data_IF_469749580053
#
_entry.id   IF_469749580053
#
_cell.length_a   1.000
_cell.length_b   1.000
_cell.length_c   1.000
_cell.angle_alpha   90.00
_cell.angle_beta   90.00
_cell.angle_gamma   90.00
#
_symmetry.space_group_name_H-M   'P 1'
#
loop_
_entity.id
_entity.type
_entity.pdbx_description
1 polymer ?
#
# COMPACT_ATOMS: atom_id res chain seq x y z
N UNK A 1 -21.42 9.84 -13.75
CA UNK A 1 -20.19 10.11 -13.33
C UNK A 1 -19.43 9.00 -13.94
N UNK A 2 -18.38 8.77 -14.88
CA UNK A 2 -17.34 7.86 -14.80
C UNK A 2 -16.13 8.26 -13.97
N UNK A 3 -16.42 7.74 -12.82
CA UNK A 3 -15.24 7.40 -11.85
C UNK A 3 -14.30 6.56 -12.33
N UNK A 4 -13.69 7.49 -13.29
CA UNK A 4 -12.19 6.81 -13.59
C UNK A 4 -11.26 6.24 -12.82
N UNK A 5 -11.49 4.99 -12.79
CA UNK A 5 -11.21 4.11 -11.52
C UNK A 5 -9.06 4.50 -11.68
N UNK A 6 -8.53 5.33 -10.89
CA UNK A 6 -7.09 5.30 -10.79
C UNK A 6 -6.72 4.42 -10.00
N UNK A 7 -5.52 3.92 -10.08
CA UNK A 7 -5.08 2.75 -9.01
C UNK A 7 -4.32 3.64 -8.27
N UNK A 8 -3.59 4.76 -8.78
CA UNK A 8 -2.44 5.88 -8.22
C UNK A 8 -3.24 6.41 -7.22
N UNK A 9 -4.67 6.90 -7.13
CA UNK A 9 -5.24 7.56 -6.05
C UNK A 9 -5.41 6.46 -5.14
N UNK A 10 -6.25 5.51 -5.32
CA UNK A 10 -6.58 4.55 -4.58
C UNK A 10 -5.03 4.01 -3.26
N UNK A 11 -4.09 4.05 -4.42
CA UNK A 11 -2.88 3.46 -3.37
C UNK A 11 -2.35 4.62 -2.89
N UNK A 12 -2.31 6.14 -3.05
CA UNK A 12 -1.95 7.07 -2.44
C UNK A 12 -2.73 7.17 -0.94
N UNK A 13 -3.95 7.18 -1.21
CA UNK A 13 -5.34 7.02 0.14
C UNK A 13 -5.07 5.98 0.80
N UNK A 14 -4.78 4.12 0.38
CA UNK A 14 -4.21 3.47 1.01
C UNK A 14 -2.95 3.44 1.91
N UNK A 15 -2.36 3.96 1.66
CA UNK A 15 -0.85 4.50 2.07
C UNK A 15 -0.85 5.63 3.30
N UNK A 16 -1.71 6.64 2.95
CA UNK A 16 -1.50 7.55 3.27
C UNK A 16 -2.31 7.62 4.75
N UNK A 17 -3.71 7.07 4.83
CA UNK A 17 -4.42 6.82 5.59
C UNK A 17 -3.82 5.87 6.83
N UNK A 18 -3.36 4.56 6.02
CA UNK A 18 -3.07 3.46 6.88
C UNK A 18 -1.50 3.57 7.48
N UNK A 19 -0.68 4.32 6.85
CA UNK A 19 0.58 4.39 7.04
C UNK A 19 1.38 5.60 7.80
N UNK A 20 0.40 6.83 8.55
CA UNK A 20 0.25 8.03 8.73
C UNK A 20 1.11 7.87 10.16
N UNK A 21 1.97 8.57 10.55
CA UNK A 21 2.57 9.01 11.61
C UNK A 21 2.19 8.96 12.94
N UNK A 22 1.35 8.87 12.99
CA UNK A 22 0.39 8.44 14.43
C UNK A 22 0.28 7.50 14.36
N UNK A 23 0.78 5.97 13.62
CA UNK A 23 1.15 4.51 13.75
C UNK A 23 1.64 4.29 15.02
N UNK A 24 1.69 3.29 15.42
CA UNK A 24 2.64 2.42 16.32
C UNK A 24 3.88 1.57 16.14
N UNK A 25 3.03 0.92 14.21
CA UNK A 25 4.29 0.36 13.85
C UNK A 25 3.61 -0.06 12.41
N UNK A 26 4.52 -0.49 11.18
CA UNK A 26 3.37 -0.32 10.09
C UNK A 26 3.03 -1.96 10.14
N UNK A 27 3.64 -3.11 10.65
CA UNK A 27 3.11 -4.12 11.07
C UNK A 27 1.60 -3.83 11.82
N UNK A 28 1.30 -2.96 13.09
CA UNK A 28 0.25 -3.02 13.57
C UNK A 28 -0.73 -2.12 13.18
N UNK A 29 -0.65 -1.64 12.19
CA UNK A 29 -1.29 -0.63 10.95
C UNK A 29 -1.97 -1.50 10.14
N UNK A 30 -1.30 -2.21 9.91
CA UNK A 30 -1.50 -3.10 8.53
C UNK A 30 -2.66 -3.84 9.17
N UNK A 31 -2.39 -4.66 10.22
CA UNK A 31 -3.06 -5.62 11.06
C UNK A 31 -4.55 -4.81 11.19
N UNK A 32 -4.39 -3.92 12.20
CA UNK A 32 -6.01 -2.63 12.04
C UNK A 32 -6.56 -2.62 10.91
N UNK A 33 -5.92 -2.15 9.49
CA UNK A 33 -6.19 -1.79 8.68
C UNK A 33 -7.43 -3.31 8.01
N UNK A 34 -6.21 -4.83 8.18
CA UNK A 34 -6.90 -5.78 7.33
C UNK A 34 -8.11 -6.43 8.82
N UNK A 35 -8.26 -5.79 9.84
CA UNK A 35 -9.26 -5.93 10.77
C UNK A 35 -10.77 -5.15 10.40
N UNK A 36 -10.28 -4.39 10.00
CA UNK A 36 -11.69 -3.20 9.82
C UNK A 36 -12.04 -3.04 8.49
N UNK A 37 -11.62 -3.60 7.16
CA UNK A 37 -11.62 -3.91 6.10
C UNK A 37 -13.00 -4.78 5.65
N UNK A 38 -13.81 -4.88 4.49
CA UNK A 38 -14.25 -5.89 4.27
C UNK A 38 -13.66 -6.72 2.52
N UNK A 39 -13.46 -8.39 3.45
CA UNK A 39 -13.18 -9.09 1.92
C UNK A 39 -12.91 -8.49 0.69
N UNK A 40 -14.47 -8.33 0.50
CA UNK A 40 -14.08 -7.01 -1.01
C UNK A 40 -13.33 -6.24 -1.31
N UNK A 41 -12.82 -5.25 0.16
CA UNK A 41 -12.19 -4.33 0.30
C UNK A 41 -10.55 -4.46 0.32
N UNK A 42 -10.53 -5.64 0.87
CA UNK A 42 -9.13 -6.18 0.61
C UNK A 42 -8.71 -6.74 -0.89
N UNK A 43 -9.75 -7.63 -1.25
CA UNK A 43 -9.47 -7.78 -2.81
C UNK A 43 -9.23 -6.60 -3.83
N UNK A 44 -9.58 -5.31 -3.85
CA UNK A 44 -9.60 -4.50 -4.17
C UNK A 44 -8.28 -3.51 -4.21
N UNK A 45 -7.80 -3.56 -2.80
CA UNK A 45 -6.18 -3.14 -1.92
C UNK A 45 -5.27 -3.84 -3.05
N UNK A 46 -5.39 -4.86 -2.61
CA UNK A 46 -4.53 -6.30 -3.68
C UNK A 46 -4.33 -5.51 -4.70
N UNK A 47 -5.92 -5.38 -5.88
CA UNK A 47 -5.67 -5.12 -7.13
C UNK A 47 -5.07 -3.86 -7.84
N UNK A 48 -5.14 -2.57 -6.89
CA UNK A 48 -4.48 -1.91 -7.13
C UNK A 48 -2.95 -1.57 -7.22
N UNK A 49 -2.59 -2.35 -5.46
CA UNK A 49 -1.27 -2.16 -5.41
C UNK A 49 -0.87 -2.85 -6.68
N UNK A 50 -1.23 -4.08 -6.96
CA UNK A 50 -0.04 -5.46 -8.31
C UNK A 50 -0.33 -4.21 -9.95
N UNK A 51 -1.67 -3.67 -9.91
CA UNK A 51 -2.15 -2.56 -10.97
C UNK A 51 -0.75 -1.16 -11.33
N UNK A 52 -0.58 -0.91 -9.74
CA UNK A 52 1.06 0.48 -9.41
C UNK A 52 2.15 -0.47 -9.92
N UNK A 53 2.39 -2.06 -9.22
CA UNK A 53 3.55 -2.58 -9.21
C UNK A 53 4.33 -3.08 -10.83
N UNK A 54 2.83 -3.37 -11.61
CA UNK A 54 2.95 -3.89 -12.85
C UNK A 54 2.83 -2.57 -14.29
N UNK A 55 2.69 -1.11 -13.37
CA UNK A 55 2.48 -0.09 -14.51
C UNK A 55 4.02 0.44 -15.15
N UNK A 56 3.18 1.15 -16.11
CA UNK A 56 4.93 1.26 -17.32
C UNK A 56 5.96 2.41 -16.51
N UNK A 57 5.42 2.67 -15.03
CA UNK A 57 6.36 3.75 -14.14
C UNK A 57 7.84 3.15 -14.16
N UNK A 58 8.95 3.79 -13.84
CA UNK A 58 10.19 3.25 -13.67
C UNK A 58 10.35 3.02 -12.14
N UNK A 59 11.37 2.03 -11.86
CA UNK A 59 11.89 1.57 -10.81
C UNK A 59 11.83 2.68 -9.46
N UNK A 60 12.10 3.51 -10.09
CA UNK A 60 12.56 4.97 -8.97
C UNK A 60 11.07 5.70 -8.84
N UNK A 61 10.40 5.83 -9.95
CA UNK A 61 9.26 6.66 -9.48
C UNK A 61 8.08 5.54 -8.23
N UNK A 62 8.41 4.56 -8.61
CA UNK A 62 7.54 3.61 -7.90
C UNK A 62 7.83 3.57 -6.63
N UNK A 63 8.95 3.61 -6.41
CA UNK A 63 9.65 3.79 -5.40
C UNK A 63 9.79 5.07 -4.12
N UNK A 64 9.59 6.30 -4.90
CA UNK A 64 9.31 7.50 -4.38
C UNK A 64 7.74 7.78 -4.48
N UNK A 65 7.48 7.00 -5.58
CA UNK A 65 5.86 7.04 -4.96
C UNK A 65 5.32 6.87 -3.56
N UNK A 66 6.14 5.46 -3.47
CA UNK A 66 5.95 4.72 -1.88
C UNK A 66 6.28 5.92 -0.70
N UNK A 67 7.41 6.33 -0.94
CA UNK A 67 8.10 6.86 -0.20
C UNK A 67 6.96 8.19 0.16
N UNK A 68 6.56 8.52 -0.75
CA UNK A 68 5.95 9.90 -0.59
C UNK A 68 4.80 9.73 0.12
N UNK A 69 4.08 9.09 -0.08
CA UNK A 69 2.64 8.59 0.28
C UNK A 69 2.52 7.67 1.70
N UNK A 70 3.93 7.06 2.33
CA UNK A 70 3.76 6.65 3.36
C UNK A 70 4.43 7.24 4.12
N UNK A 71 4.13 7.43 5.38
CA UNK A 71 4.87 8.42 6.56
C UNK A 71 6.00 7.07 7.40
N UNK A 72 6.27 6.04 6.51
CA UNK A 72 7.52 5.09 6.84
C UNK A 72 9.08 5.40 7.01
N UNK A 73 9.50 5.24 8.06
CA UNK A 73 11.01 5.46 8.07
C UNK A 73 11.37 4.11 7.02
N UNK A 74 11.49 3.73 6.24
CA UNK A 74 12.47 2.61 5.26
C UNK A 74 13.17 2.35 5.87
N UNK A 75 14.57 2.77 6.42
CA UNK A 75 15.75 2.24 6.42
C UNK A 75 15.47 1.78 7.68
N UNK A 76 14.64 1.88 8.63
CA UNK A 76 14.50 0.72 9.72
C UNK A 76 13.49 -0.52 9.38
N UNK A 77 13.30 -0.34 8.50
CA UNK A 77 12.02 -1.83 8.05
C UNK A 77 13.28 -2.52 7.56
N UNK A 78 14.53 -2.41 6.68
CA UNK A 78 15.87 -3.10 5.98
C UNK A 78 15.10 -3.64 4.75
N UNK A 79 14.11 -3.14 3.79
CA UNK A 79 13.51 -3.12 2.85
C UNK A 79 13.47 -2.25 2.44
N UNK A 80 13.70 -1.96 0.63
CA UNK A 80 13.18 -1.31 -0.19
C UNK A 80 11.62 -1.03 -0.16
N UNK A 81 11.49 0.23 -0.71
CA UNK A 81 9.87 0.55 -0.66
C UNK A 81 9.13 -0.52 -1.70
N UNK A 82 9.35 -0.85 -2.65
CA UNK A 82 8.82 -2.05 -3.72
C UNK A 82 9.13 -3.54 -3.08
N UNK A 83 10.24 -3.51 -2.41
CA UNK A 83 9.95 -4.76 -2.12
C UNK A 83 9.04 -4.99 -0.41
N UNK A 84 8.74 -3.89 0.26
CA UNK A 84 8.32 -3.72 0.62
C UNK A 84 6.21 -3.83 0.94
N UNK A 85 6.20 -2.47 -0.22
CA UNK A 85 4.92 -3.30 -0.32
C UNK A 85 4.48 -4.40 -0.87
N UNK A 86 5.35 -5.37 -1.40
CA UNK A 86 5.01 -6.84 -2.14
C UNK A 86 4.60 -7.30 -0.82
N UNK A 87 5.61 -7.23 -0.16
CA UNK A 87 5.31 -7.76 1.57
C UNK A 87 3.93 -7.59 2.21
N UNK A 88 3.57 -6.06 2.24
CA UNK A 88 1.79 -6.04 2.44
C UNK A 88 1.09 -6.70 1.22
N UNK A 89 1.06 -6.69 0.29
CA UNK A 89 0.04 -7.60 -0.55
C UNK A 89 0.38 -8.80 -0.21
N UNK A 90 1.46 -9.53 0.12
CA UNK A 90 1.56 -10.99 0.20
C UNK A 90 -0.11 -11.19 1.85
N UNK A 91 0.93 -10.26 2.87
CA UNK A 91 -0.50 -10.35 3.88
C UNK A 91 -1.46 -9.69 3.80
N UNK A 92 -1.61 -8.90 2.79
CA UNK A 92 -2.99 -8.79 2.66
C UNK A 92 -3.98 -10.05 1.82
N UNK A 93 -3.23 -10.62 0.96
CA UNK A 93 -3.31 -11.91 0.85
C UNK A 93 -3.51 -13.41 1.35
N UNK A 94 -3.39 -13.38 2.64
CA UNK A 94 -3.41 -14.41 3.47
C UNK A 94 -4.74 -14.01 4.06
N UNK A 95 -4.92 -12.89 4.34
CA UNK A 95 -5.81 -12.43 5.18
C UNK A 95 -7.31 -12.56 4.58
N UNK A 96 -7.73 -12.87 3.23
CA UNK A 96 -8.76 -13.28 2.58
C UNK A 96 -9.33 -14.54 2.30
#
# INVERSE_FOLDING_TARGET
MDESYDFLDELENFLGATFHQDIRSPEHALDEFIEEISKEGLLFTVKYCEEFLNSDLTKEEKEDIIKCNAEIYFPTIGLPPIEWLKSVIEQLKEAI
#
